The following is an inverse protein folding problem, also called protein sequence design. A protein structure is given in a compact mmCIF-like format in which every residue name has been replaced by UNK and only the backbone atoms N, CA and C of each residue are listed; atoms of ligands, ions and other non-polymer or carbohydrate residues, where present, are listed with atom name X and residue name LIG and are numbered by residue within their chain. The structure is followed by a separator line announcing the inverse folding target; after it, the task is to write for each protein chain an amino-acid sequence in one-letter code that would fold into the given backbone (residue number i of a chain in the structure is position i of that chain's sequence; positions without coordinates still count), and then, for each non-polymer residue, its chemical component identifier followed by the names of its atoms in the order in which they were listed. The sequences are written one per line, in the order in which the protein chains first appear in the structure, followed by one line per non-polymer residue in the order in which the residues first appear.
data_IF_112168662702
#
_entry.id   IF_112168662702
#
_cell.length_a   1.000
_cell.length_b   1.000
_cell.length_c   1.000
_cell.angle_alpha   90.00
_cell.angle_beta   90.00
_cell.angle_gamma   90.00
#
_symmetry.space_group_name_H-M   'P 1'
#
loop_
_entity.id
_entity.type
_entity.pdbx_description
1 polymer ?
#
# COMPACT_ATOMS: atom_id res chain seq x y z
N UNK A 1 1.36 -5.59 12.48
CA UNK A 1 2.11 -6.24 11.64
C UNK A 1 1.48 -5.44 10.09
N UNK A 2 2.28 -4.65 9.37
CA UNK A 2 1.54 -4.13 8.07
C UNK A 2 2.18 -5.41 7.19
N UNK A 3 1.35 -5.20 6.22
CA UNK A 3 2.01 -6.51 5.35
C UNK A 3 1.25 -6.36 3.55
N UNK A 4 2.11 -7.15 2.52
CA UNK A 4 1.67 -6.63 1.22
C UNK A 4 0.16 -7.11 0.89
N UNK A 5 -0.58 -6.31 0.63
CA UNK A 5 -1.77 -7.32 0.03
C UNK A 5 -2.09 -6.40 -1.56
N UNK A 6 -2.86 -7.19 -2.03
CA UNK A 6 -3.58 -6.78 -3.40
C UNK A 6 -4.88 -6.15 -3.59
N UNK A 7 -4.62 -4.61 -3.95
CA UNK A 7 -6.01 -3.69 -4.58
C UNK A 7 -6.89 -4.63 -4.73
N UNK A 8 -8.41 -4.68 -4.75
CA UNK A 8 -9.55 -5.35 -5.18
C UNK A 8 -9.50 -4.10 -6.47
N UNK A 9 -9.60 -2.96 -6.34
CA UNK A 9 -9.84 -2.19 -7.63
C UNK A 9 -9.27 -2.07 -8.73
N UNK A 10 -7.78 -1.93 -8.72
CA UNK A 10 -6.85 -1.72 -9.58
C UNK A 10 -6.52 -3.02 -9.93
N UNK A 11 -6.35 -4.16 -8.73
CA UNK A 11 -5.43 -5.54 -9.10
C UNK A 11 -3.66 -5.37 -8.93
N UNK A 12 -3.45 -4.03 -8.82
CA UNK A 12 -1.65 -3.78 -7.97
C UNK A 12 -1.23 -3.94 -6.91
N UNK A 13 -0.39 -3.77 -6.27
CA UNK A 13 0.45 -4.11 -4.72
C UNK A 13 -0.02 -3.34 -4.01
N UNK A 14 -0.54 -3.21 -2.57
CA UNK A 14 -0.64 -2.29 -1.91
C UNK A 14 -0.19 -3.12 -0.28
N UNK A 15 -0.86 -2.42 0.83
CA UNK A 15 -0.15 -2.51 2.16
C UNK A 15 -1.40 -2.59 2.75
N UNK A 16 -1.13 -3.80 4.00
CA UNK A 16 -2.14 -3.33 4.85
C UNK A 16 -2.32 -3.68 6.11
N UNK A 17 -2.68 -3.17 7.33
CA UNK A 17 -2.51 -2.52 8.77
C UNK A 17 -2.65 -1.34 9.47
N UNK A 18 -1.71 -1.28 10.02
CA UNK A 18 -1.89 -0.24 11.03
C UNK A 18 -1.47 1.57 10.43
N UNK A 19 -0.85 1.51 9.00
CA UNK A 19 -0.31 2.10 8.11
C UNK A 19 1.28 3.06 8.91
N UNK A 20 1.92 2.43 9.73
CA UNK A 20 2.89 2.50 10.55
C UNK A 20 4.26 2.24 10.30
N UNK A 21 4.09 0.93 9.00
CA UNK A 21 5.24 0.31 8.72
C UNK A 21 5.02 -0.24 6.82
N UNK A 22 4.18 1.07 6.56
CA UNK A 22 4.37 1.11 5.28
C UNK A 22 5.54 0.99 4.10
N UNK A 23 6.16 2.24 4.30
CA UNK A 23 7.62 2.49 4.29
C UNK A 23 8.54 1.00 3.90
N UNK A 24 8.39 0.15 5.17
CA UNK A 24 8.95 -1.29 5.26
C UNK A 24 8.36 -2.12 4.34
N UNK A 25 6.81 -2.67 4.13
CA UNK A 25 5.76 -3.28 3.35
C UNK A 25 6.40 -3.02 1.71
N UNK A 26 6.50 -1.81 1.62
CA UNK A 26 6.53 -1.11 0.26
C UNK A 26 7.85 -0.79 -0.27
N UNK A 27 9.25 -1.12 0.26
CA UNK A 27 10.51 -1.09 0.50
C UNK A 27 10.96 -1.73 -1.19
N UNK A 28 10.61 -3.26 -0.91
CA UNK A 28 11.13 -4.34 -2.12
C UNK A 28 10.35 -4.24 -3.54
N UNK A 29 9.02 -3.64 -3.30
CA UNK A 29 8.05 -3.32 -4.65
C UNK A 29 8.24 -2.15 -5.19
N UNK A 30 8.79 -2.53 -6.74
CA UNK A 30 8.71 -1.39 -7.37
C UNK A 30 7.52 -0.15 -7.32
N UNK A 31 7.86 0.84 -7.78
CA UNK A 31 6.63 2.12 -7.53
C UNK A 31 5.68 1.66 -8.83
N UNK A 32 6.17 1.57 -9.57
CA UNK A 32 5.21 0.93 -10.69
C UNK A 32 3.84 -0.04 -10.71
N UNK A 33 4.28 -1.22 -9.50
CA UNK A 33 3.75 -2.35 -9.37
C UNK A 33 3.15 -1.77 -7.76
N UNK A 34 3.01 -0.62 -7.16
CA UNK A 34 2.25 0.05 -6.16
C UNK A 34 0.70 0.27 -6.92
N UNK A 35 -0.27 0.56 -5.91
CA UNK A 35 -1.76 0.68 -6.11
C UNK A 35 -1.46 2.35 -6.38
N UNK A 36 -2.55 2.58 -7.66
CA UNK A 36 -2.53 4.43 -8.24
C UNK A 36 -3.83 4.38 -7.45
N UNK A 37 -4.59 3.67 -6.85
CA UNK A 37 -5.90 4.60 -6.54
C UNK A 37 -5.64 5.76 -5.49
N UNK A 38 -6.82 6.97 -5.34
CA UNK A 38 -6.96 7.62 -4.32
C UNK A 38 -8.01 7.40 -3.29
N UNK A 39 -7.74 8.52 -2.55
CA UNK A 39 -6.87 9.30 -1.47
C UNK A 39 -5.48 8.11 -1.52
N UNK A 40 -4.36 8.61 -1.64
CA UNK A 40 -2.85 7.80 -1.17
C UNK A 40 -2.97 8.80 0.69
N UNK A 41 -2.20 8.06 1.17
CA UNK A 41 -1.78 7.71 2.70
C UNK A 41 -0.64 8.98 2.38
N UNK A 42 -0.24 9.88 3.29
CA UNK A 42 0.96 10.58 3.48
C UNK A 42 2.24 9.65 4.65
N UNK A 43 3.63 9.25 4.72
CA UNK A 43 4.01 8.82 5.49
C UNK A 43 5.62 9.13 6.06
N UNK A 44 6.34 9.50 6.47
CA UNK A 44 7.46 10.50 6.72
C UNK A 44 7.81 11.15 5.56
N UNK A 45 6.80 11.84 5.05
CA UNK A 45 7.11 12.58 3.89
C UNK A 45 6.76 11.80 2.26
N UNK A 46 6.46 10.67 2.94
CA UNK A 46 6.69 9.84 0.79
C UNK A 46 4.70 9.59 1.22
N UNK A 47 4.17 9.64 -0.36
CA UNK A 47 3.11 9.27 -0.76
C UNK A 47 2.97 8.14 -1.01
N UNK A 48 2.15 7.21 -0.16
CA UNK A 48 1.86 5.57 -0.38
C UNK A 48 0.59 5.57 -0.98
N UNK A 49 0.68 4.24 -1.21
CA UNK A 49 -1.24 3.94 -1.80
C UNK A 49 -2.24 3.83 -1.10
N UNK A 50 -3.32 3.85 -0.91
CA UNK A 50 -4.36 3.54 0.20
C UNK A 50 -4.46 2.35 0.62
N UNK A 51 -4.37 2.16 1.52
CA UNK A 51 -4.79 0.59 2.41
C UNK A 51 -6.00 -0.21 1.95
N UNK A 52 -5.07 -1.31 1.33
CA UNK A 52 -6.12 -2.64 0.23
C UNK A 52 -6.47 -3.00 1.58
N UNK A 53 -8.09 -3.71 0.95
CA UNK A 53 -9.62 -4.24 1.56
C UNK A 53 -8.49 -5.67 1.66
N UNK A 54 -8.32 -6.65 2.35
CA UNK A 54 -8.05 -7.60 2.64
C UNK A 54 -9.66 -8.32 2.08
N UNK A 55 -9.47 -8.85 1.00
CA UNK A 55 -11.03 -9.70 0.91
C UNK A 55 -10.82 -11.05 2.19
N UNK A 56 -11.88 -10.87 2.49
CA UNK A 56 -11.72 -12.44 3.85
C UNK A 56 -12.33 -13.29 2.77
#
# INVERSE_FOLDING_TARGET
MCHKAKCTTCSKTTWYGCGNHISSVMSNIPSEQWCSCDPKVERDGHAYPPMGSLRG
#
